data_IF_624762442661
#
_entry.id   IF_624762442661
#
_cell.length_a   1.000
_cell.length_b   1.000
_cell.length_c   1.000
_cell.angle_alpha   90.00
_cell.angle_beta   90.00
_cell.angle_gamma   90.00
#
_symmetry.space_group_name_H-M   'P 1'
#
loop_
_entity.id
_entity.type
_entity.pdbx_description
1 polymer ?
#
# COMPACT_ATOMS: atom_id res chain seq x y z
N UNK A 1 -2.25 14.09 8.95
CA UNK A 1 -1.32 12.84 8.27
C UNK A 1 -0.88 12.35 9.65
N UNK A 2 -0.27 11.22 8.99
CA UNK A 2 -0.17 9.89 10.11
C UNK A 2 0.74 10.42 11.31
N UNK A 3 0.90 11.29 12.04
CA UNK A 3 1.10 11.67 12.88
C UNK A 3 -0.12 12.61 13.78
N UNK A 4 -0.82 12.17 13.37
CA UNK A 4 -2.02 12.67 14.32
C UNK A 4 -3.32 12.02 14.49
N UNK A 5 -3.18 10.61 13.47
CA UNK A 5 -4.23 9.69 13.83
C UNK A 5 -4.60 9.32 15.24
N UNK A 6 -3.18 8.86 16.01
CA UNK A 6 -3.43 8.17 17.52
C UNK A 6 -4.41 8.58 17.83
N UNK A 7 -4.05 10.60 18.13
CA UNK A 7 -4.77 11.44 19.47
C UNK A 7 -6.20 11.28 18.19
N UNK A 8 -6.80 11.71 17.46
CA UNK A 8 -7.74 12.20 16.56
C UNK A 8 -8.80 10.67 16.71
N UNK A 9 -8.12 9.61 16.67
CA UNK A 9 -8.61 8.05 16.02
C UNK A 9 -9.20 7.77 17.87
N UNK A 10 -8.24 8.06 18.96
CA UNK A 10 -8.53 7.24 20.27
C UNK A 10 -9.69 7.76 20.61
N UNK A 11 -10.81 9.05 20.28
CA UNK A 11 -11.97 8.78 21.53
C UNK A 11 -13.00 8.29 20.77
N UNK A 12 -12.65 8.01 19.19
CA UNK A 12 -14.23 7.10 18.78
C UNK A 12 -13.74 5.53 19.00
N UNK A 13 -12.62 5.13 18.61
CA UNK A 13 -12.22 3.97 18.68
C UNK A 13 -11.88 3.25 20.10
N UNK A 14 -11.93 4.25 21.34
CA UNK A 14 -12.34 3.86 22.69
C UNK A 14 -13.51 3.61 22.89
N UNK A 15 -14.51 4.18 22.23
CA UNK A 15 -15.94 4.30 22.28
C UNK A 15 -16.41 3.25 21.40
N UNK A 16 -15.73 2.30 20.93
CA UNK A 16 -16.17 1.52 20.28
C UNK A 16 -16.35 1.52 18.32
N UNK A 17 -16.20 2.56 18.20
CA UNK A 17 -17.06 3.06 16.74
C UNK A 17 -15.89 2.75 15.70
N UNK A 18 -16.53 1.92 14.57
CA UNK A 18 -15.87 1.50 13.98
C UNK A 18 -15.33 2.78 12.63
N UNK A 19 -14.22 2.71 12.21
CA UNK A 19 -13.45 3.78 11.52
C UNK A 19 -12.70 4.03 10.44
N UNK A 20 -13.12 4.65 9.62
CA UNK A 20 -12.00 4.34 8.21
C UNK A 20 -10.85 5.40 8.36
N UNK A 21 -9.77 5.10 8.55
CA UNK A 21 -8.64 5.90 8.20
C UNK A 21 -7.87 5.71 7.33
N UNK A 22 -7.65 7.02 6.69
CA UNK A 22 -6.32 7.42 5.51
C UNK A 22 -5.24 7.04 5.80
N UNK A 23 -4.95 6.87 4.32
CA UNK A 23 -3.35 6.28 4.76
C UNK A 23 -1.95 7.47 4.94
N UNK A 24 -1.21 7.70 5.12
CA UNK A 24 -0.80 6.30 5.90
C UNK A 24 -1.50 6.45 7.28
N UNK A 25 -1.49 5.13 7.69
CA UNK A 25 -1.92 4.87 8.73
C UNK A 25 -1.26 5.54 9.91
N UNK A 26 -0.27 5.70 10.35
CA UNK A 26 0.80 6.20 10.87
C UNK A 26 2.39 6.42 10.21
N UNK A 27 3.13 7.13 10.87
CA UNK A 27 4.45 7.50 10.46
C UNK A 27 5.51 7.59 11.61
N UNK A 28 5.27 6.89 12.34
CA UNK A 28 6.02 6.72 13.84
C UNK A 28 6.19 4.89 13.96
N UNK A 29 6.65 4.63 14.75
CA UNK A 29 6.49 2.67 15.51
C UNK A 29 5.57 2.90 16.85
N UNK A 30 5.63 3.66 17.58
CA UNK A 30 4.75 4.19 18.55
C UNK A 30 3.88 4.25 18.09
N UNK A 31 3.31 4.72 17.35
CA UNK A 31 2.29 4.84 16.72
C UNK A 31 1.13 3.72 16.18
N UNK A 32 2.21 2.83 15.67
CA UNK A 32 1.92 1.53 14.78
C UNK A 32 1.80 0.72 16.28
N UNK A 33 2.37 0.60 17.19
CA UNK A 33 1.88 -0.10 18.14
C UNK A 33 1.02 0.18 19.21
N UNK A 34 0.44 1.39 19.22
CA UNK A 34 -0.89 1.42 19.50
C UNK A 34 -1.80 1.45 18.48
N UNK A 35 -2.22 1.56 17.70
CA UNK A 35 -3.01 0.73 16.26
C UNK A 35 -3.29 -0.65 16.59
N UNK A 36 -1.87 -1.40 16.61
CA UNK A 36 -1.50 -2.72 17.12
C UNK A 36 -2.55 -3.24 18.05
N UNK A 37 -1.80 -2.44 19.45
CA UNK A 37 -2.62 -2.76 20.82
C UNK A 37 -4.06 -2.63 20.54
N UNK A 38 -4.91 -1.24 20.32
CA UNK A 38 -6.42 -1.21 19.78
C UNK A 38 -6.72 -2.18 19.00
N UNK A 39 -6.28 -2.73 17.99
CA UNK A 39 -6.85 -4.27 16.99
C UNK A 39 -6.87 -4.96 17.87
N UNK A 40 -5.60 -5.53 18.79
CA UNK A 40 -5.88 -6.69 19.63
C UNK A 40 -6.82 -6.84 20.29
N UNK A 41 -7.23 -5.40 21.26
CA UNK A 41 -8.32 -5.39 22.34
C UNK A 41 -9.76 -5.30 21.31
N UNK A 42 -9.70 -5.22 19.92
CA UNK A 42 -11.02 -5.14 19.82
C UNK A 42 -11.51 -4.35 18.87
N UNK A 43 -10.75 -3.04 19.05
CA UNK A 43 -11.21 -2.07 18.12
C UNK A 43 -10.99 -2.26 16.97
N UNK A 44 -12.17 -1.55 16.25
CA UNK A 44 -12.81 -1.83 14.53
C UNK A 44 -12.25 -0.85 13.81
N UNK A 45 -11.27 -0.83 12.68
CA UNK A 45 -11.04 0.05 11.91
C UNK A 45 -10.20 -0.55 10.64
N UNK A 46 -10.33 0.26 9.59
CA UNK A 46 -10.12 -0.31 8.32
C UNK A 46 -8.55 0.91 7.35
N UNK A 47 -7.92 0.81 7.25
CA UNK A 47 -6.93 1.37 6.88
C UNK A 47 -6.00 0.85 5.31
N UNK A 48 -5.94 1.76 4.33
CA UNK A 48 -5.46 1.38 3.41
C UNK A 48 -5.41 2.60 2.36
N UNK A 49 -4.57 2.29 0.63
CA UNK A 49 -4.23 2.81 -0.18
C UNK A 49 -5.30 2.50 -1.23
N UNK A 50 -6.34 2.98 -1.70
CA UNK A 50 -6.71 3.42 -3.07
C UNK A 50 -5.85 2.76 -3.90
N UNK A 51 -4.58 2.22 -4.39
CA UNK A 51 -4.00 2.00 -4.84
C UNK A 51 -3.79 0.27 -5.35
N UNK A 52 -4.34 -0.37 -3.59
CA UNK A 52 -4.72 -1.52 -3.67
C UNK A 52 -6.20 -2.17 -4.77
N UNK A 53 -6.96 -1.62 -5.04
CA UNK A 53 -8.00 -1.61 -5.11
C UNK A 53 -8.29 -0.93 -6.82
N UNK A 54 -7.01 -0.57 -7.43
CA UNK A 54 -6.98 -0.32 -8.91
C UNK A 54 -7.87 -1.43 -9.67
N UNK A 55 -8.30 -1.52 -10.62
CA UNK A 55 -9.30 -1.78 -11.44
C UNK A 55 -8.33 -3.02 -12.40
N UNK A 56 -7.47 -2.03 -12.47
CA UNK A 56 -6.81 -2.49 -13.76
C UNK A 56 -5.51 -3.76 -13.21
N UNK A 57 -5.61 -3.83 -12.03
CA UNK A 57 -4.42 -4.32 -11.29
C UNK A 57 -5.27 -5.71 -10.80
N UNK A 58 -6.38 -5.66 -10.32
CA UNK A 58 -7.63 -7.19 -9.74
C UNK A 58 -7.02 -8.24 -10.99
N UNK A 59 -7.39 -8.31 -12.03
CA UNK A 59 -6.90 -9.61 -12.92
C UNK A 59 -5.19 -10.48 -12.51
N UNK A 60 -4.26 -9.27 -12.18
CA UNK A 60 -3.06 -9.90 -11.74
C UNK A 60 -3.04 -10.40 -9.99
N UNK A 61 -4.09 -9.95 -9.11
CA UNK A 61 -4.27 -10.04 -8.29
C UNK A 61 -4.64 -11.74 -8.08
N UNK A 62 -5.94 -11.55 -8.81
CA UNK A 62 -6.24 -12.91 -8.59
C UNK A 62 -5.53 -14.09 -9.42
N UNK A 63 -4.90 -13.81 -10.56
CA UNK A 63 -3.95 -14.37 -11.38
C UNK A 63 -3.01 -14.04 -12.79
N UNK A 64 -1.67 -14.70 -12.25
CA UNK A 64 -0.81 -13.79 -12.65
C UNK A 64 0.50 -15.10 -13.49
N UNK A 65 -0.26 -16.02 -14.01
CA UNK A 65 0.22 -17.37 -14.44
C UNK A 65 1.31 -17.13 -16.01
N UNK A 66 0.44 -15.97 -16.27
CA UNK A 66 1.14 -15.70 -17.56
C UNK A 66 2.81 -14.95 -17.52
N UNK A 67 2.80 -14.19 -16.47
CA UNK A 67 4.20 -14.03 -15.86
C UNK A 67 5.28 -14.79 -15.19
N UNK A 68 4.27 -16.21 -14.61
CA UNK A 68 5.28 -17.09 -14.07
C UNK A 68 5.89 -16.55 -12.57
N UNK A 69 6.41 -17.17 -12.52
CA UNK A 69 7.14 -16.84 -11.40
C UNK A 69 8.06 -15.14 -10.76
N UNK A 70 7.14 -14.67 -10.29
CA UNK A 70 7.55 -13.11 -10.00
C UNK A 70 8.55 -12.46 -9.69
N UNK A 71 9.55 -12.08 -9.88
CA UNK A 71 10.89 -12.05 -9.60
C UNK A 71 11.50 -10.47 -9.23
N UNK A 72 10.46 -9.73 -9.99
CA UNK A 72 10.85 -8.17 -9.97
C UNK A 72 9.71 -6.95 -10.46
N UNK A 73 9.24 -6.32 -8.84
CA UNK A 73 8.24 -5.31 -9.39
C UNK A 73 8.73 -4.14 -9.14
N UNK A 74 8.57 -3.24 -9.58
CA UNK A 74 8.70 -1.55 -9.78
C UNK A 74 7.71 -0.85 -9.74
N UNK A 75 7.07 -0.38 -8.98
CA UNK A 75 6.53 1.09 -8.51
C UNK A 75 6.69 2.69 -8.18
N UNK A 76 6.79 3.36 -9.78
CA UNK A 76 7.03 4.48 -9.66
C UNK A 76 5.86 5.12 -8.90
N UNK A 77 6.59 6.37 -8.11
CA UNK A 77 5.34 7.14 -7.46
C UNK A 77 5.65 8.52 -7.31
N UNK A 78 4.61 9.31 -7.04
CA UNK A 78 5.34 10.96 -7.06
C UNK A 78 5.26 11.33 -5.82
N UNK A 79 5.93 12.57 -5.54
CA UNK A 79 6.22 13.05 -4.24
C UNK A 79 6.88 12.78 -3.15
N UNK A 80 6.54 12.88 -2.05
CA UNK A 80 7.78 12.24 -0.97
C UNK A 80 7.16 10.69 -0.55
N UNK A 81 8.31 9.83 -0.06
CA UNK A 81 7.96 8.75 0.55
C UNK A 81 7.21 8.52 1.30
N UNK A 82 7.69 9.26 2.73
CA UNK A 82 6.80 9.23 3.89
C UNK A 82 4.90 9.63 3.98
N UNK A 83 4.71 9.71 2.76
CA UNK A 83 3.28 10.21 2.62
C UNK A 83 2.69 9.13 1.24
N UNK A 84 3.38 8.92 0.49
CA UNK A 84 3.28 8.74 -0.97
C UNK A 84 3.36 7.10 -0.96
N UNK A 85 4.39 6.73 -0.70
CA UNK A 85 5.42 5.12 -0.53
C UNK A 85 4.83 4.34 -0.40
N UNK A 86 3.80 4.47 0.87
CA UNK A 86 2.04 3.47 0.79
C UNK A 86 1.14 3.38 -0.63
N UNK A 87 1.55 3.82 -1.21
CA UNK A 87 0.71 3.74 -2.05
C UNK A 87 1.29 2.77 -3.71
N UNK A 88 2.75 2.89 -3.68
CA UNK A 88 3.22 1.73 -4.12
C UNK A 88 3.37 -0.08 -3.26
N UNK A 89 3.20 0.49 -2.22
CA UNK A 89 3.60 -0.91 -1.05
C UNK A 89 2.17 -1.70 -1.21
N UNK A 90 1.37 -0.25 -1.17
CA UNK A 90 -0.57 -1.30 -1.45
C UNK A 90 -1.05 -1.30 -2.93
N UNK A 91 0.35 -1.12 -3.61
CA UNK A 91 -0.28 -1.30 -5.02
C UNK A 91 0.75 -3.08 -5.09
N UNK A 92 1.09 -3.35 -5.00
CA UNK A 92 2.10 -4.63 -4.97
C UNK A 92 1.53 -5.39 -3.90
N UNK A 93 1.28 -5.50 -2.48
CA UNK A 93 0.66 -6.20 -1.26
C UNK A 93 0.12 -7.42 -1.58
N UNK A 94 -1.34 -7.14 -2.32
CA UNK A 94 -1.86 -8.21 -2.96
C UNK A 94 -1.18 -9.15 -3.90
N UNK A 95 -0.39 -8.85 -4.45
CA UNK A 95 0.54 -9.62 -5.39
C UNK A 95 1.71 -10.40 -4.32
N UNK A 96 1.89 -10.15 -3.73
CA UNK A 96 3.41 -10.68 -2.95
C UNK A 96 2.87 -11.03 -1.11
N UNK A 97 2.01 -10.23 -0.89
CA UNK A 97 1.64 -10.39 0.90
C UNK A 97 2.36 -9.78 1.71
N UNK A 98 2.77 -10.78 2.95
CA UNK A 98 3.58 -10.10 3.94
C UNK A 98 4.90 -10.81 3.25
N UNK A 99 6.21 -10.23 4.27
CA UNK A 99 7.26 -11.07 4.23
C UNK A 99 8.53 -10.15 3.46
N UNK A 100 8.13 -8.49 3.38
CA UNK A 100 9.17 -7.49 3.19
C UNK A 100 10.43 -7.83 4.24
N UNK A 101 11.37 -7.84 3.94
CA UNK A 101 12.48 -8.50 4.50
C UNK A 101 13.70 -7.30 5.11
N UNK A 102 13.95 -6.20 3.91
CA UNK A 102 15.00 -5.29 4.00
C UNK A 102 14.30 -4.32 2.91
N UNK A 103 14.83 -2.84 3.41
CA UNK A 103 14.60 -1.61 2.56
C UNK A 103 16.01 -0.87 2.76
N UNK A 104 16.51 -0.77 1.43
CA UNK A 104 17.72 0.48 1.51
C UNK A 104 17.52 1.19 0.60
N UNK A 105 17.56 2.91 1.12
CA UNK A 105 17.48 3.74 0.15
C UNK A 105 18.15 4.37 -0.53
N UNK A 106 18.55 5.04 -1.48
CA UNK A 106 19.66 5.34 -2.30
C UNK A 106 18.97 7.12 -3.06
N UNK A 107 19.60 7.54 -3.29
CA UNK A 107 19.50 8.66 -4.29
C UNK A 107 19.16 10.09 -3.25
N UNK A 108 18.22 11.22 -2.86
CA UNK A 108 18.06 12.26 -2.30
C UNK A 108 16.63 12.70 -1.79
N UNK A 109 16.72 13.20 -1.43
CA UNK A 109 15.40 13.30 -0.58
C UNK A 109 14.48 14.01 -1.61
N UNK A 110 14.64 14.55 -2.45
CA UNK A 110 13.76 15.02 -3.38
C UNK A 110 13.46 13.75 -5.03
N UNK A 111 14.34 12.63 -4.79
CA UNK A 111 14.43 11.72 -5.79
C UNK A 111 15.34 10.48 -4.99
N UNK A 112 14.21 9.78 -4.92
CA UNK A 112 14.98 8.49 -3.89
C UNK A 112 14.71 7.25 -4.77
N UNK A 113 15.09 6.02 -4.85
CA UNK A 113 14.98 5.11 -5.19
C UNK A 113 14.64 3.67 -3.68
N UNK A 114 13.69 3.31 -3.17
CA UNK A 114 13.80 2.13 -2.13
C UNK A 114 13.82 1.22 -2.81
N UNK A 115 14.96 0.26 -2.13
CA UNK A 115 15.06 -1.67 -3.06
C UNK A 115 14.91 -2.08 -1.45
N UNK A 116 13.67 -2.72 -1.86
CA UNK A 116 13.06 -3.74 -1.04
C UNK A 116 13.11 -5.16 -1.50
N UNK A 117 13.74 -6.14 -0.49
CA UNK A 117 13.78 -7.55 -0.57
C UNK A 117 12.58 -8.20 -0.13
N UNK A 118 11.50 -9.09 -0.73
CA UNK A 118 11.25 -9.99 -0.09
C UNK A 118 11.18 -11.01 0.00
N UNK A 119 11.03 -11.93 0.86
CA UNK A 119 11.45 -13.24 1.34
C UNK A 119 11.13 -14.44 0.70
N UNK A 120 9.95 -14.48 -0.59
CA UNK A 120 9.53 -15.37 -1.66
C UNK A 120 10.53 -14.53 -2.84
N UNK A 121 12.01 -13.96 -2.49
CA UNK A 121 12.46 -13.97 -3.52
C UNK A 121 12.50 -12.85 -4.77
N UNK A 122 11.40 -12.12 -4.66
CA UNK A 122 10.86 -11.11 -5.23
C UNK A 122 12.13 -9.90 -4.67
N UNK A 123 12.56 -8.99 -6.00
CA UNK A 123 13.02 -7.54 -5.46
C UNK A 123 12.39 -6.48 -5.66
N UNK A 124 11.76 -5.66 -5.00
CA UNK A 124 11.09 -4.60 -5.53
C UNK A 124 11.99 -3.17 -5.84
N UNK A 125 11.55 -2.61 -6.35
CA UNK A 125 11.70 -1.01 -6.52
C UNK A 125 10.95 -0.01 -6.51
N UNK A 126 10.37 0.94 -5.99
CA UNK A 126 9.77 1.89 -5.57
C UNK A 126 10.38 3.23 -5.53
N UNK A 127 10.71 3.50 -7.16
CA UNK A 127 11.41 4.95 -7.45
C UNK A 127 10.34 6.16 -7.03
N UNK A 128 10.46 7.09 -6.39
CA UNK A 128 10.50 7.85 -5.38
C UNK A 128 10.50 9.56 -6.17
N UNK A 129 9.82 10.39 -6.33
CA UNK A 129 10.35 11.56 -6.72
C UNK A 129 9.17 12.64 -6.90
N UNK A 130 9.47 13.83 -6.25
CA UNK A 130 8.54 14.97 -6.32
C UNK A 130 8.76 15.68 -7.79
N UNK A 131 7.11 15.99 -8.21
CA UNK A 131 7.36 16.42 -9.55
C UNK A 131 7.48 15.09 -10.66
N UNK A 132 7.61 14.19 -9.88
CA UNK A 132 7.34 12.86 -11.11
C UNK A 132 5.98 12.52 -11.01
N UNK A 133 5.66 11.64 -12.15
CA UNK A 133 4.46 11.62 -13.23
C UNK A 133 4.72 10.44 -13.27
N UNK A 134 3.02 9.58 -12.49
CA UNK A 134 3.27 8.01 -13.17
C UNK A 134 2.21 7.43 -11.57
N UNK A 135 2.08 6.56 -11.62
CA UNK A 135 1.14 5.34 -11.38
C UNK A 135 0.99 4.46 -11.82
N UNK A 136 1.97 3.28 -11.57
CA UNK A 136 1.66 2.45 -12.17
C UNK A 136 2.82 1.08 -11.67
N UNK A 137 2.37 0.27 -11.92
CA UNK A 137 2.83 -1.42 -12.05
C UNK A 137 3.82 -2.34 -12.78
N UNK A 138 4.98 -2.15 -12.87
CA UNK A 138 5.96 -3.05 -13.43
C UNK A 138 5.76 -4.36 -12.82
N UNK A 139 6.02 -5.30 -13.94
CA UNK A 139 5.61 -7.08 -12.94
C UNK A 139 6.93 -7.38 -13.59
N UNK A 140 7.87 -8.02 -13.43
CA UNK A 140 8.67 -9.01 -14.01
C UNK A 140 8.73 -10.57 -13.97
N UNK A 141 8.13 -11.46 -14.35
CA UNK A 141 8.15 -12.95 -14.16
C UNK A 141 9.15 -13.75 -15.13
N UNK A 142 9.08 -14.75 -14.28
CA UNK A 142 9.88 -15.85 -15.37
C UNK A 142 9.58 -16.50 -16.37
N UNK A 143 8.30 -16.02 -17.00
CA UNK A 143 7.36 -15.86 -18.09
C UNK A 143 7.66 -15.34 -19.37
N UNK A 144 7.32 -13.73 -18.52
CA UNK A 144 7.02 -12.27 -19.34
C UNK A 144 7.03 -11.04 -18.17
N UNK A 145 6.67 -10.39 -18.80
CA UNK A 145 6.76 -9.03 -18.36
C UNK A 145 4.94 -7.89 -18.55
N UNK A 146 5.20 -7.35 -17.35
CA UNK A 146 3.87 -6.24 -18.13
C UNK A 146 3.85 -5.12 -17.32
N UNK A 147 3.07 -3.82 -17.76
CA UNK A 147 3.70 -2.89 -17.16
C UNK A 147 2.17 -2.29 -17.25
N UNK A 148 1.23 -1.53 -15.44
CA UNK A 148 -0.27 -1.83 -16.07
C UNK A 148 -0.01 -0.12 -15.59
N UNK A 149 -1.29 0.66 -15.91
CA UNK A 149 -0.94 1.90 -15.09
C UNK A 149 -2.77 2.00 -14.21
N UNK A 150 -2.27 2.57 -13.40
CA UNK A 150 -3.68 3.30 -12.74
C UNK A 150 -4.56 4.11 -13.22
N UNK A 151 -5.55 3.63 -13.83
CA UNK A 151 -6.07 4.96 -14.71
C UNK A 151 -8.02 5.01 -14.04
N UNK A 152 -8.29 4.33 -13.47
CA UNK A 152 -9.33 4.73 -12.65
C UNK A 152 -9.98 4.77 -11.51
N UNK A 153 -8.74 6.02 -10.85
CA UNK A 153 -8.66 6.21 -9.32
C UNK A 153 -10.37 6.45 -8.75
N UNK A 154 -10.96 6.92 -9.65
CA UNK A 154 -12.82 6.95 -8.81
C UNK A 154 -12.87 5.46 -8.56
N UNK A 155 -12.52 4.71 -9.45
CA UNK A 155 -13.11 2.96 -8.84
C UNK A 155 -12.32 2.54 -7.90
N UNK A 156 -10.92 2.54 -7.59
CA UNK A 156 -10.51 2.37 -7.20
C UNK A 156 -10.93 3.00 -5.54
N UNK A 157 -10.78 4.31 -5.13
CA UNK A 157 -11.37 4.90 -4.10
C UNK A 157 -13.21 4.72 -3.59
N UNK A 158 -13.73 4.49 -4.83
CA UNK A 158 -15.35 3.72 -4.21
C UNK A 158 -15.71 2.33 -3.83
N UNK A 159 -13.99 1.77 -4.29
CA UNK A 159 -13.83 0.21 -4.25
C UNK A 159 -13.50 -0.39 -2.30
N UNK A 160 -12.67 0.86 -2.62
CA UNK A 160 -12.50 0.91 -1.11
C UNK A 160 -13.20 1.31 0.62
N UNK A 161 -13.71 2.22 -0.05
CA UNK A 161 -15.29 3.10 0.88
C UNK A 161 -16.24 1.46 0.28
N UNK A 162 -16.54 1.31 0.01
CA UNK A 162 -17.87 0.05 -0.39
C UNK A 162 -17.17 -1.40 0.35
N UNK A 163 -15.75 -1.45 0.55
CA UNK A 163 -15.71 -2.80 1.13
C UNK A 163 -15.50 -2.41 2.55
N UNK A 164 -15.41 -1.19 2.95
CA UNK A 164 -15.35 -0.38 4.29
C UNK A 164 -16.87 -0.80 4.85
N UNK A 165 -18.02 -0.16 3.88
CA UNK A 165 -19.30 -0.22 4.50
C UNK A 165 -19.93 -1.79 4.61
N UNK A 166 -19.05 -2.71 3.23
CA UNK A 166 -19.70 -4.10 3.22
C UNK A 166 -19.06 -4.75 4.57
N UNK A 167 -18.39 -4.55 4.93
CA UNK A 167 -17.61 -5.15 6.44
C UNK A 167 -18.37 -4.76 7.37
N UNK A 168 -18.71 -3.39 7.82
CA UNK A 168 -19.40 -2.46 8.75
C UNK A 168 -21.32 -3.59 8.48
N UNK A 169 -21.37 -4.35 7.59
CA UNK A 169 -22.60 -5.09 7.68
C UNK A 169 -22.78 -6.30 7.66
N UNK A 170 -21.67 -7.18 7.52
CA UNK A 170 -21.23 -8.43 7.76
C UNK A 170 -20.83 -8.92 9.14
#
# INVERSE_FOLDING_TARGET
VGHEHVERCRPFLEAGLPMFIDKPLVNSEEDLRTFVKWHDDGAQFLTSSSMRYCKEYEPYYANHYELGELMYICSPMSKKYETYGIHALESMYPLLGPGFVSVQSTGTYERSMMHILHEGGCAVDIPQGIGMAGAGILMIGSKGSNYIQCRDSYYAFKKQLDLFVHWLRT
#
